data_IF_475092752198
#
_entry.id   IF_475092752198
#
_cell.length_a   1.000
_cell.length_b   1.000
_cell.length_c   1.000
_cell.angle_alpha   90.00
_cell.angle_beta   90.00
_cell.angle_gamma   90.00
#
_symmetry.space_group_name_H-M   'P 1'
#
loop_
_entity.id
_entity.type
_entity.pdbx_description
1 polymer ?
#
# COMPACT_ATOMS: atom_id res chain seq x y z
N UNK A 1 -1.29 -5.91 58.25
CA UNK A 1 -2.15 -5.59 57.58
C UNK A 1 -2.29 -4.44 57.57
N UNK A 2 -1.98 -3.28 56.52
CA UNK A 2 -2.07 -3.44 55.17
C UNK A 2 -1.69 -2.68 53.71
N UNK A 3 -0.92 -4.15 53.16
CA UNK A 3 -0.18 -3.22 52.03
C UNK A 3 -0.99 -2.98 51.17
N UNK A 4 -0.46 -1.53 50.81
CA UNK A 4 -1.73 -0.83 49.61
C UNK A 4 -0.95 -1.04 48.28
N UNK A 5 -2.06 -2.02 47.59
CA UNK A 5 -1.75 -2.54 46.42
C UNK A 5 -1.68 -0.96 45.64
N UNK A 6 -0.41 -0.89 45.00
CA UNK A 6 -0.43 0.10 44.01
C UNK A 6 -0.72 -0.72 42.43
N UNK A 7 -1.56 -0.12 41.76
CA UNK A 7 -2.26 -0.72 40.50
C UNK A 7 -0.97 -0.05 39.05
N UNK A 8 -0.15 -1.45 39.15
CA UNK A 8 0.74 -0.75 38.04
C UNK A 8 0.23 -0.89 36.65
N UNK A 9 -0.50 0.65 36.40
CA UNK A 9 -1.05 0.90 34.98
C UNK A 9 -0.05 0.01 33.83
N UNK A 10 0.73 -1.14 33.20
CA UNK A 10 0.78 -1.51 32.36
C UNK A 10 0.59 -0.17 31.22
N UNK A 11 0.90 0.56 30.93
CA UNK A 11 1.11 1.40 29.26
C UNK A 11 0.85 0.57 28.74
N UNK A 12 0.45 0.17 27.61
CA UNK A 12 0.90 -0.25 25.95
C UNK A 12 1.56 0.80 25.55
N UNK A 13 2.73 0.32 24.57
CA UNK A 13 3.47 1.20 23.95
C UNK A 13 2.21 2.13 22.99
N UNK A 14 1.99 2.87 23.33
CA UNK A 14 1.27 4.31 22.32
C UNK A 14 2.46 4.38 21.17
N UNK A 15 1.90 3.50 19.98
CA UNK A 15 2.00 3.45 18.65
C UNK A 15 2.11 4.98 18.05
N UNK A 16 3.11 5.46 18.16
CA UNK A 16 3.08 6.99 17.61
C UNK A 16 2.92 6.80 16.14
N UNK A 17 1.05 7.25 16.10
CA UNK A 17 1.00 7.34 14.94
C UNK A 17 1.55 8.72 14.55
N UNK A 18 2.37 8.43 12.59
CA UNK A 18 3.30 9.02 12.36
C UNK A 18 1.94 10.54 12.60
N UNK A 19 2.80 11.51 12.77
CA UNK A 19 1.31 12.88 13.63
C UNK A 19 1.32 14.23 12.10
N UNK A 20 1.80 13.81 11.04
CA UNK A 20 1.85 14.58 9.88
C UNK A 20 0.98 13.65 9.06
N UNK A 21 -0.05 14.15 8.54
CA UNK A 21 -0.65 13.16 7.33
C UNK A 21 -0.14 13.18 6.19
N UNK A 22 0.64 14.20 5.87
CA UNK A 22 1.27 14.33 4.53
C UNK A 22 2.00 13.69 4.57
N UNK A 23 2.90 13.10 5.34
CA UNK A 23 3.88 12.21 5.11
C UNK A 23 3.49 10.93 5.64
N UNK A 24 2.48 10.59 5.85
CA UNK A 24 1.93 9.28 6.01
C UNK A 24 1.52 8.73 5.00
N UNK A 25 0.31 9.69 4.15
CA UNK A 25 0.13 9.42 2.51
C UNK A 25 1.41 9.40 1.76
N UNK A 26 2.29 10.04 2.13
CA UNK A 26 3.46 9.80 1.01
C UNK A 26 4.19 8.85 0.96
N UNK A 27 4.55 8.17 2.24
CA UNK A 27 4.49 7.13 3.15
C UNK A 27 4.55 5.81 2.17
N UNK A 28 2.97 6.23 2.32
CA UNK A 28 1.79 5.08 1.44
C UNK A 28 1.96 4.75 0.15
N UNK A 29 1.98 5.72 -0.49
CA UNK A 29 1.97 6.17 -1.91
C UNK A 29 3.61 5.71 -2.20
N UNK A 30 4.35 5.77 -1.78
CA UNK A 30 5.93 5.17 -1.75
C UNK A 30 5.80 3.58 -1.99
N UNK A 31 5.27 3.02 -0.83
CA UNK A 31 5.26 1.71 -0.64
C UNK A 31 4.16 1.04 -1.78
N UNK A 32 3.23 1.58 -2.22
CA UNK A 32 2.52 1.27 -3.08
C UNK A 32 2.99 1.39 -4.80
N UNK A 33 4.31 2.48 -4.51
CA UNK A 33 4.98 2.13 -5.88
C UNK A 33 5.64 1.13 -5.87
N UNK A 34 6.53 0.59 -5.04
CA UNK A 34 7.33 -0.37 -5.01
C UNK A 34 6.87 -1.48 -5.20
N UNK A 35 5.29 -2.03 -4.59
CA UNK A 35 4.79 -2.63 -4.72
C UNK A 35 3.86 -3.17 -6.17
N UNK A 36 3.78 -1.76 -6.89
CA UNK A 36 3.20 -1.89 -8.06
C UNK A 36 4.34 -2.08 -9.37
N UNK A 37 5.42 -1.71 -9.14
CA UNK A 37 6.49 -2.38 -10.13
C UNK A 37 6.66 -3.89 -10.09
N UNK A 38 6.48 -4.69 -8.33
CA UNK A 38 7.27 -5.68 -8.62
C UNK A 38 5.80 -6.49 -9.00
N UNK A 39 4.32 -6.13 -9.37
CA UNK A 39 3.33 -6.81 -8.95
C UNK A 39 3.41 -6.75 -11.17
N UNK A 40 3.77 -5.50 -11.58
CA UNK A 40 3.97 -5.61 -13.56
C UNK A 40 5.32 -6.92 -13.49
N UNK A 41 6.53 -6.41 -12.74
CA UNK A 41 7.57 -8.16 -13.14
C UNK A 41 7.24 -8.94 -12.57
N UNK A 42 5.66 -9.54 -12.59
CA UNK A 42 5.56 -10.93 -12.51
C UNK A 42 5.33 -11.26 -13.75
N UNK A 43 4.83 -10.33 -14.60
CA UNK A 43 4.54 -10.59 -15.99
C UNK A 43 6.09 -11.62 -16.86
N UNK A 44 6.98 -11.18 -16.41
CA UNK A 44 8.16 -11.64 -16.71
C UNK A 44 8.66 -12.88 -16.04
N UNK A 45 7.70 -13.63 -14.99
CA UNK A 45 8.09 -14.94 -14.50
C UNK A 45 8.01 -16.00 -15.37
N UNK A 46 8.96 -16.94 -14.99
CA UNK A 46 9.30 -17.77 -15.32
C UNK A 46 7.73 -19.04 -16.20
N UNK A 47 7.02 -18.80 -15.25
CA UNK A 47 6.28 -20.04 -15.06
C UNK A 47 4.93 -19.62 -16.51
N UNK A 48 5.19 -18.49 -17.24
CA UNK A 48 4.42 -17.56 -18.66
C UNK A 48 5.21 -18.44 -20.07
N UNK A 49 6.99 -18.84 -19.43
CA UNK A 49 7.56 -18.91 -20.47
C UNK A 49 7.35 -21.10 -20.67
N UNK A 50 6.49 -21.74 -19.14
CA UNK A 50 6.75 -22.94 -19.17
C UNK A 50 5.17 -23.01 -20.22
N UNK A 51 5.00 -24.68 -20.27
CA UNK A 51 3.65 -24.90 -21.19
C UNK A 51 2.80 -25.15 -20.01
N UNK A 52 1.68 -24.34 -20.52
CA UNK A 52 0.35 -23.79 -19.85
C UNK A 52 -0.42 -25.14 -19.70
N UNK A 53 -0.93 -25.42 -18.30
CA UNK A 53 -1.58 -26.43 -17.94
C UNK A 53 -2.95 -26.65 -18.70
N UNK A 54 -4.43 -26.05 -17.79
CA UNK A 54 -5.75 -26.06 -18.66
C UNK A 54 -5.30 -25.06 -19.73
N UNK A 55 -5.54 -25.00 -20.76
CA UNK A 55 -5.89 -23.66 -21.59
C UNK A 55 -6.23 -22.47 -21.03
N UNK A 56 -5.53 -21.56 -21.12
CA UNK A 56 -6.01 -20.05 -21.30
C UNK A 56 -5.73 -19.81 -20.01
N UNK A 57 -4.64 -20.51 -18.66
CA UNK A 57 -4.69 -20.33 -17.39
C UNK A 57 -3.57 -18.91 -17.35
N UNK A 58 -2.76 -18.89 -18.39
CA UNK A 58 -1.45 -17.91 -18.40
C UNK A 58 -2.40 -16.70 -18.55
N UNK A 59 -3.23 -16.91 -19.61
CA UNK A 59 -4.18 -15.52 -20.04
C UNK A 59 -5.24 -14.82 -18.69
N UNK A 60 -5.32 -15.46 -17.96
CA UNK A 60 -6.39 -15.17 -16.93
C UNK A 60 -5.18 -14.58 -15.93
N UNK A 61 -4.41 -15.25 -15.68
CA UNK A 61 -3.47 -14.22 -14.84
C UNK A 61 -2.68 -13.58 -14.70
N UNK A 62 -1.81 -13.23 -16.37
CA UNK A 62 -1.65 -11.78 -16.33
C UNK A 62 -2.93 -10.78 -16.88
N UNK A 63 -4.26 -11.63 -16.64
CA UNK A 63 -5.37 -10.38 -16.77
C UNK A 63 -5.46 -9.76 -15.36
N UNK A 64 -5.17 -11.13 -14.16
CA UNK A 64 -5.29 -10.24 -12.81
C UNK A 64 -4.17 -9.42 -12.39
N UNK A 65 -2.87 -10.00 -12.79
CA UNK A 65 -2.01 -9.03 -12.54
C UNK A 65 -1.71 -7.43 -13.16
N UNK A 66 -2.69 -7.40 -14.57
CA UNK A 66 -2.59 -5.95 -14.46
C UNK A 66 -3.82 -5.35 -13.94
N UNK A 67 -5.05 -6.48 -13.93
CA UNK A 67 -5.79 -5.69 -12.67
C UNK A 67 -4.93 -5.12 -11.51
N UNK A 68 -4.59 -6.22 -10.75
CA UNK A 68 -3.66 -5.52 -9.28
C UNK A 68 -3.22 -4.18 -10.12
N UNK A 69 -2.06 -4.43 -10.67
CA UNK A 69 -1.38 -2.98 -10.99
C UNK A 69 -2.33 -1.85 -11.01
N UNK A 70 -3.06 -1.81 -11.92
CA UNK A 70 -4.11 -0.72 -12.37
C UNK A 70 -5.18 0.13 -10.75
N UNK A 71 -5.47 -1.26 -9.77
CA UNK A 71 -5.66 -1.39 -8.24
C UNK A 71 -4.93 -0.29 -7.73
N UNK A 72 -3.48 -0.24 -7.55
CA UNK A 72 -2.38 -0.04 -6.85
C UNK A 72 -2.05 1.36 -7.70
N UNK A 73 -2.29 2.05 -8.78
CA UNK A 73 -2.12 2.52 -10.02
C UNK A 73 -3.48 3.74 -9.05
N UNK A 74 -4.60 3.43 -9.15
CA UNK A 74 -5.64 4.35 -8.40
C UNK A 74 -5.57 4.70 -7.30
N UNK A 75 -5.39 3.99 -6.23
CA UNK A 75 -5.01 3.92 -5.12
C UNK A 75 -3.80 4.71 -4.34
N UNK A 76 -2.90 4.85 -5.61
CA UNK A 76 -1.81 5.76 -5.09
C UNK A 76 -1.80 7.54 -5.80
N UNK A 77 -3.09 7.64 -6.98
CA UNK A 77 -3.86 8.67 -7.38
C UNK A 77 -4.60 9.10 -6.04
N UNK A 78 -5.15 8.33 -5.78
CA UNK A 78 -6.19 8.65 -4.56
C UNK A 78 -6.34 9.04 -3.38
N UNK A 79 -4.07 8.80 -3.02
CA UNK A 79 -3.83 9.11 -2.46
C UNK A 79 -2.92 10.88 -2.07
N UNK A 80 -2.70 10.54 -3.74
CA UNK A 80 -2.65 12.22 -3.92
C UNK A 80 -3.80 13.39 -3.84
N UNK A 81 -5.02 12.69 -4.22
CA UNK A 81 -5.89 13.49 -3.97
C UNK A 81 -6.74 14.18 -2.74
N UNK A 82 -6.61 12.70 -2.03
CA UNK A 82 -6.42 13.87 -0.37
C UNK A 82 -4.99 14.25 -0.15
N UNK A 83 -3.98 14.37 -0.34
CA UNK A 83 -2.94 15.27 0.03
C UNK A 83 -3.45 16.73 -0.38
N UNK A 84 -3.97 16.68 -1.48
CA UNK A 84 -4.48 18.27 -2.39
C UNK A 84 -5.60 18.79 -1.86
N UNK A 85 -6.47 17.68 -1.15
CA UNK A 85 -7.85 18.20 -0.13
C UNK A 85 -7.20 18.83 1.17
N UNK A 86 -6.30 18.02 1.08
CA UNK A 86 -5.19 18.54 2.85
C UNK A 86 -5.27 19.84 2.75
N UNK A 87 -4.66 20.66 1.46
CA UNK A 87 -4.03 21.45 1.13
C UNK A 87 -5.20 22.89 0.51
N UNK A 88 -6.01 22.46 1.10
CA UNK A 88 -7.23 22.98 0.29
C UNK A 88 -7.49 23.44 -1.20
N UNK A 89 -7.19 22.25 -1.43
CA UNK A 89 -7.03 21.90 -3.11
C UNK A 89 -6.42 22.64 -4.38
N UNK A 90 -4.93 23.04 -3.72
CA UNK A 90 -3.84 23.05 -4.41
C UNK A 90 -3.27 21.80 -4.63
N UNK A 91 -3.11 22.03 -6.18
CA UNK A 91 -2.35 20.62 -7.20
C UNK A 91 -0.59 21.26 -6.99
N UNK A 92 -0.04 21.04 -5.90
CA UNK A 92 1.31 21.14 -5.42
C UNK A 92 2.34 19.82 -5.98
N UNK A 93 1.99 18.55 -6.18
CA UNK A 93 2.37 17.41 -6.03
C UNK A 93 2.74 17.09 -7.62
N UNK A 94 3.85 16.73 -7.74
CA UNK A 94 4.19 15.96 -9.19
C UNK A 94 4.06 14.70 -9.15
N UNK A 95 3.68 14.14 -10.49
CA UNK A 95 3.22 12.95 -10.58
C UNK A 95 4.34 12.04 -10.27
#
# INVERSE_FOLDING_TARGET
>A
MDEACVPQTGGEPETEYPTNFKASCSIIRGAIEAVKVSTLELKCHREFSEREGPVGRHGEMQANIQLAYRHLEDARMRLGKAIQAYDGGQSCYKD
#
